data_IF_016511017992
#
_entry.id   IF_016511017992
#
_cell.length_a   1.000
_cell.length_b   1.000
_cell.length_c   1.000
_cell.angle_alpha   90.00
_cell.angle_beta   90.00
_cell.angle_gamma   90.00
#
_symmetry.space_group_name_H-M   'P 1'
#
loop_
_entity.id
_entity.type
_entity.pdbx_description
1 polymer ?
#
# COMPACT_ATOMS: atom_id res chain seq x y z
N UNK A 1 -83.99 -56.86 11.77
CA UNK A 1 -84.09 -54.74 11.87
C UNK A 1 -82.55 -54.82 12.63
N UNK A 2 -81.35 -55.66 11.93
CA UNK A 2 -80.41 -56.26 12.58
C UNK A 2 -79.19 -56.86 11.80
N UNK A 3 -79.03 -55.77 11.00
CA UNK A 3 -77.53 -56.01 10.20
C UNK A 3 -76.96 -54.94 9.04
N UNK A 4 -77.10 -53.98 9.60
CA UNK A 4 -76.44 -52.73 9.63
C UNK A 4 -75.18 -52.05 10.31
N UNK A 5 -74.45 -52.20 11.26
CA UNK A 5 -73.56 -52.13 12.28
C UNK A 5 -72.59 -52.65 12.00
N UNK A 6 -72.30 -54.19 11.30
CA UNK A 6 -70.88 -54.54 11.36
C UNK A 6 -70.27 -54.20 10.19
N UNK A 7 -70.09 -53.30 9.46
CA UNK A 7 -69.80 -52.56 8.16
C UNK A 7 -68.55 -51.56 8.52
N UNK A 8 -68.68 -50.72 9.77
CA UNK A 8 -67.86 -49.53 9.78
C UNK A 8 -66.74 -49.51 10.39
N UNK A 9 -66.26 -50.44 10.94
CA UNK A 9 -64.78 -51.11 12.17
C UNK A 9 -63.82 -51.57 11.25
N UNK A 10 -64.07 -51.63 9.91
CA UNK A 10 -63.09 -52.35 9.33
C UNK A 10 -62.00 -51.58 8.44
N UNK A 11 -62.77 -50.32 8.37
CA UNK A 11 -61.90 -49.27 7.79
C UNK A 11 -61.32 -48.56 8.09
N UNK A 12 -60.69 -48.45 9.70
CA UNK A 12 -59.49 -47.57 10.42
C UNK A 12 -58.50 -47.72 10.89
N UNK A 13 -58.22 -48.97 10.40
CA UNK A 13 -56.89 -49.83 10.98
C UNK A 13 -55.73 -49.44 9.70
N UNK A 14 -56.10 -49.25 8.59
CA UNK A 14 -55.06 -49.04 7.37
C UNK A 14 -54.41 -47.49 7.14
N UNK A 15 -54.56 -46.73 8.19
CA UNK A 15 -54.22 -45.45 7.92
C UNK A 15 -52.77 -44.87 8.65
N UNK A 16 -52.11 -45.85 9.26
CA UNK A 16 -51.17 -45.48 9.85
C UNK A 16 -49.80 -45.85 9.94
N UNK A 17 -50.03 -46.25 8.29
CA UNK A 17 -48.87 -46.91 7.77
C UNK A 17 -47.58 -46.20 6.75
N UNK A 18 -47.17 -44.79 7.24
CA UNK A 18 -46.86 -44.04 5.90
C UNK A 18 -46.45 -42.85 6.53
N UNK A 19 -45.07 -43.30 6.92
CA UNK A 19 -44.31 -41.97 7.39
C UNK A 19 -42.90 -42.71 8.38
N UNK A 20 -42.26 -43.72 8.22
CA UNK A 20 -41.14 -44.32 9.22
C UNK A 20 -39.99 -43.94 8.09
N UNK A 21 -39.79 -42.70 7.54
CA UNK A 21 -38.63 -42.26 7.01
C UNK A 21 -37.88 -41.42 8.21
N UNK A 22 -36.66 -41.64 9.08
CA UNK A 22 -36.70 -40.39 9.28
C UNK A 22 -36.34 -39.44 8.52
N UNK A 23 -36.73 -38.15 8.48
CA UNK A 23 -36.43 -36.89 7.76
C UNK A 23 -35.00 -36.38 7.82
N UNK A 24 -34.46 -37.26 6.95
CA UNK A 24 -32.96 -36.86 6.81
C UNK A 24 -32.75 -35.33 6.37
N UNK A 25 -32.59 -34.48 7.26
CA UNK A 25 -31.95 -33.44 6.93
C UNK A 25 -30.52 -33.29 6.34
N UNK A 26 -30.73 -33.10 4.92
CA UNK A 26 -29.94 -32.87 3.84
C UNK A 26 -29.07 -31.30 3.92
N UNK A 27 -28.08 -31.24 5.05
CA UNK A 27 -27.76 -29.58 5.05
C UNK A 27 -25.90 -29.66 4.05
N UNK A 28 -26.48 -29.33 2.84
CA UNK A 28 -25.28 -29.58 2.14
C UNK A 28 -23.55 -29.15 2.48
N UNK A 29 -23.75 -27.65 2.82
CA UNK A 29 -22.98 -27.16 3.07
C UNK A 29 -23.56 -25.69 4.06
N UNK A 30 -23.58 -25.33 5.33
CA UNK A 30 -23.68 -24.41 6.12
C UNK A 30 -22.49 -23.84 7.43
N UNK A 31 -22.33 -22.90 7.82
CA UNK A 31 -21.36 -22.22 8.93
C UNK A 31 -22.17 -21.52 10.02
N UNK A 32 -21.63 -21.71 10.93
CA UNK A 32 -21.98 -20.80 12.10
C UNK A 32 -22.53 -19.23 11.81
N UNK A 33 -21.69 -18.44 11.47
CA UNK A 33 -21.73 -17.28 10.95
C UNK A 33 -20.79 -17.11 9.41
N UNK A 34 -21.04 -16.07 8.94
CA UNK A 34 -20.25 -15.79 7.64
C UNK A 34 -19.48 -14.69 7.55
N UNK A 35 -19.50 -13.57 8.57
CA UNK A 35 -18.49 -12.62 8.86
C UNK A 35 -18.69 -12.52 10.28
N UNK A 36 -17.25 -13.12 11.04
CA UNK A 36 -16.80 -12.44 12.11
C UNK A 36 -15.51 -11.27 12.17
N UNK A 37 -15.43 -10.89 13.14
CA UNK A 37 -15.14 -9.59 13.79
C UNK A 37 -13.85 -10.20 14.81
N UNK A 38 -12.72 -10.10 14.91
CA UNK A 38 -11.53 -10.52 15.76
C UNK A 38 -10.85 -9.21 16.05
N UNK A 39 -10.24 -9.22 17.73
CA UNK A 39 -9.19 -8.53 18.09
C UNK A 39 -7.97 -7.98 17.43
N UNK A 40 -7.57 -6.99 17.66
CA UNK A 40 -6.52 -6.54 16.88
C UNK A 40 -5.52 -7.50 17.42
N UNK A 41 -5.52 -8.30 18.89
CA UNK A 41 -4.59 -9.11 19.54
C UNK A 41 -4.27 -10.58 18.46
N UNK A 42 -3.33 -11.31 18.58
CA UNK A 42 -2.96 -12.70 18.74
C UNK A 42 -4.22 -13.75 18.97
N UNK A 43 -4.96 -14.53 18.47
CA UNK A 43 -5.76 -15.58 18.89
C UNK A 43 -6.32 -16.42 18.02
N UNK A 44 -7.19 -17.21 18.90
CA UNK A 44 -7.92 -18.39 17.44
C UNK A 44 -9.61 -18.05 17.83
N UNK A 45 -10.09 -18.52 16.73
CA UNK A 45 -11.46 -18.95 16.81
C UNK A 45 -11.99 -19.92 15.96
N UNK A 46 -13.16 -20.26 16.78
CA UNK A 46 -13.47 -21.39 16.21
C UNK A 46 -15.09 -21.47 14.36
N UNK A 47 -15.24 -22.08 14.02
CA UNK A 47 -16.07 -21.89 12.93
C UNK A 47 -16.62 -23.11 13.18
N UNK A 48 -17.75 -23.59 13.34
CA UNK A 48 -18.74 -25.05 13.03
C UNK A 48 -18.91 -24.86 11.07
N UNK A 49 -18.55 -26.07 10.38
CA UNK A 49 -18.94 -26.17 9.68
C UNK A 49 -19.77 -27.65 9.84
N UNK A 50 -21.14 -27.22 8.83
CA UNK A 50 -22.28 -28.24 9.35
C UNK A 50 -22.43 -28.49 7.72
N UNK A 51 -22.29 -30.21 7.54
CA UNK A 51 -22.09 -30.86 6.15
C UNK A 51 -23.05 -31.90 6.57
N UNK A 52 -23.42 -33.03 5.58
CA UNK A 52 -23.83 -34.49 5.16
C UNK A 52 -22.45 -35.26 4.98
N UNK A 53 -21.71 -34.26 4.26
CA UNK A 53 -20.56 -35.30 3.50
C UNK A 53 -19.09 -34.78 3.73
N UNK A 54 -18.23 -34.94 3.10
CA UNK A 54 -17.08 -34.57 2.67
C UNK A 54 -16.94 -32.92 2.40
N UNK A 55 -16.15 -31.92 2.66
CA UNK A 55 -16.02 -30.95 3.04
C UNK A 55 -14.41 -30.46 2.62
N UNK A 56 -13.81 -29.39 2.02
CA UNK A 56 -12.32 -29.00 1.88
C UNK A 56 -12.70 -27.30 2.24
N UNK A 57 -11.49 -27.13 2.88
CA UNK A 57 -11.31 -25.71 3.37
C UNK A 57 -10.62 -25.04 2.84
N UNK A 58 -10.35 -23.58 2.24
CA UNK A 58 -8.61 -23.13 2.25
C UNK A 58 -9.19 -21.69 2.64
N UNK A 59 -8.00 -20.68 2.44
CA UNK A 59 -8.21 -19.24 2.57
C UNK A 59 -8.76 -18.84 1.31
N UNK A 60 -9.20 -17.81 1.28
CA UNK A 60 -9.36 -17.16 -0.29
C UNK A 60 -8.46 -16.15 -0.89
N UNK A 61 -7.16 -16.23 0.03
CA UNK A 61 -6.05 -15.90 -0.43
C UNK A 61 -4.85 -16.11 0.48
N UNK A 62 -3.34 -16.30 0.26
CA UNK A 62 -2.12 -16.45 0.78
C UNK A 62 -2.07 -15.22 1.68
N UNK A 63 -2.11 -15.65 2.86
CA UNK A 63 -1.62 -14.67 3.78
C UNK A 63 -0.97 -15.41 5.19
N UNK A 64 0.20 -14.32 5.68
CA UNK A 64 1.18 -14.76 6.23
C UNK A 64 0.30 -14.78 7.71
N UNK A 65 -0.20 -13.95 8.24
CA UNK A 65 -0.60 -13.53 9.30
C UNK A 65 -1.64 -14.40 10.08
N UNK A 66 -2.55 -15.74 9.12
CA UNK A 66 -3.88 -16.71 9.39
C UNK A 66 -3.58 -17.73 9.02
N UNK A 67 -4.04 -18.61 9.55
CA UNK A 67 -3.98 -20.37 9.48
C UNK A 67 -5.13 -20.68 9.33
N UNK A 68 -5.68 -22.27 8.92
CA UNK A 68 -6.54 -22.97 9.37
C UNK A 68 -5.68 -23.84 9.66
N UNK A 69 -6.88 -25.05 10.81
CA UNK A 69 -6.17 -26.21 10.83
C UNK A 69 -6.64 -27.23 10.33
N UNK A 70 -7.31 -27.18 9.75
CA UNK A 70 -7.41 -28.92 8.55
C UNK A 70 -7.77 -27.78 7.22
N UNK A 71 -7.85 -28.50 6.16
CA UNK A 71 -8.17 -28.30 4.68
C UNK A 71 -9.28 -29.07 4.43
N UNK A 72 -9.85 -30.45 5.41
CA UNK A 72 -10.45 -31.27 4.50
C UNK A 72 -11.41 -31.52 5.90
N UNK A 73 -12.39 -32.14 5.98
CA UNK A 73 -13.22 -32.51 7.07
C UNK A 73 -14.65 -33.47 6.24
N UNK A 74 -15.57 -33.92 7.40
CA UNK A 74 -16.88 -35.04 6.92
C UNK A 74 -17.63 -34.64 8.27
N UNK A 75 -18.60 -34.39 7.43
CA UNK A 75 -20.07 -34.09 8.21
C UNK A 75 -19.56 -32.52 8.97
N UNK A 76 -20.62 -32.61 10.19
CA UNK A 76 -20.80 -31.89 10.95
C UNK A 76 -19.01 -31.60 11.93
N UNK A 77 -18.39 -30.32 11.10
CA UNK A 77 -16.65 -30.45 12.29
C UNK A 77 -16.43 -29.17 12.97
N UNK A 78 -15.86 -28.89 13.61
CA UNK A 78 -15.01 -27.66 14.34
C UNK A 78 -13.59 -27.15 13.25
N UNK A 79 -13.68 -26.32 12.51
CA UNK A 79 -12.45 -25.94 12.43
C UNK A 79 -11.71 -24.27 12.76
N UNK A 80 -10.88 -24.38 13.07
CA UNK A 80 -10.23 -23.14 13.88
C UNK A 80 -8.84 -22.49 12.86
N UNK A 81 -9.80 -21.44 12.84
CA UNK A 81 -8.93 -19.92 12.82
C UNK A 81 -7.76 -19.42 13.54
N UNK A 82 -6.27 -19.37 13.14
CA UNK A 82 -5.43 -19.16 14.21
C UNK A 82 -5.50 -17.64 13.67
N UNK A 83 -4.86 -16.62 14.20
CA UNK A 83 -4.41 -15.12 13.37
C UNK A 83 -3.19 -14.42 14.37
N UNK A 84 -1.90 -13.90 14.26
CA UNK A 84 -1.75 -13.21 14.44
C UNK A 84 -1.46 -11.78 15.04
N UNK A 85 -1.25 -10.73 15.87
CA UNK A 85 -1.74 -9.12 15.98
C UNK A 85 -1.18 -8.72 14.72
N UNK A 86 -2.53 -7.84 15.12
CA UNK A 86 -2.56 -6.57 13.83
C UNK A 86 -2.41 -5.09 14.36
N UNK A 87 -0.99 -5.11 13.55
CA UNK A 87 -0.40 -3.68 14.36
C UNK A 87 -0.73 -2.59 13.84
N UNK A 88 -1.09 -2.80 12.17
CA UNK A 88 -2.11 -1.68 11.26
C UNK A 88 -3.67 -1.34 11.39
N UNK A 89 -3.67 -1.27 10.17
CA UNK A 89 -5.57 -1.15 9.80
C UNK A 89 -6.30 -2.61 9.81
N UNK A 90 -7.47 -2.66 9.59
CA UNK A 90 -7.78 -3.74 10.37
C UNK A 90 -7.51 -4.49 8.58
N UNK A 91 -7.58 -5.76 8.49
CA UNK A 91 -7.64 -6.79 7.59
C UNK A 91 -8.35 -7.63 7.46
N UNK A 92 -8.64 -8.27 6.29
CA UNK A 92 -9.87 -9.25 5.95
C UNK A 92 -9.23 -10.57 5.11
N UNK A 93 -10.04 -11.90 5.39
CA UNK A 93 -9.33 -12.89 4.53
C UNK A 93 -10.92 -13.91 4.71
N UNK A 94 -11.07 -14.88 3.65
CA UNK A 94 -12.18 -15.51 3.37
C UNK A 94 -11.78 -16.67 4.04
N UNK A 95 -12.64 -17.65 4.44
CA UNK A 95 -12.48 -19.00 4.79
C UNK A 95 -13.53 -19.34 3.48
N UNK A 96 -12.49 -19.96 2.80
CA UNK A 96 -13.96 -20.80 1.35
C UNK A 96 -14.03 -22.24 1.51
N UNK A 97 -15.53 -22.43 1.91
CA UNK A 97 -15.33 -23.69 1.99
C UNK A 97 -16.62 -24.05 0.86
N UNK A 98 -15.98 -25.85 0.47
CA UNK A 98 -16.25 -26.67 -0.37
C UNK A 98 -17.26 -28.08 -0.73
N UNK A 99 -18.47 -28.36 -0.78
CA UNK A 99 -18.78 -29.98 -0.82
C UNK A 99 -19.42 -30.07 -1.91
N UNK A 100 -19.03 -31.34 -2.65
CA UNK A 100 -19.80 -31.03 -4.01
C UNK A 100 -19.53 -30.47 -4.96
N UNK A 101 -20.63 -29.32 -5.05
CA UNK A 101 -21.12 -28.05 -5.96
C UNK A 101 -21.23 -27.20 -5.37
N UNK A 102 -21.67 -27.00 -3.65
CA UNK A 102 -22.22 -25.90 -2.96
C UNK A 102 -20.61 -25.48 -2.79
N UNK A 103 -20.96 -24.03 -2.16
CA UNK A 103 -19.79 -23.15 -1.79
C UNK A 103 -20.19 -22.08 -0.98
N UNK A 104 -19.32 -22.26 -0.30
CA UNK A 104 -19.84 -20.67 1.07
C UNK A 104 -18.06 -20.30 1.74
N UNK A 105 -18.21 -18.70 1.86
CA UNK A 105 -17.12 -18.26 2.34
C UNK A 105 -18.05 -17.66 3.71
N UNK A 106 -16.82 -18.02 5.31
CA UNK A 106 -16.50 -16.94 6.37
C UNK A 106 -15.37 -16.06 6.05
N UNK A 107 -16.00 -15.11 6.26
CA UNK A 107 -14.98 -13.54 6.34
C UNK A 107 -14.58 -13.30 7.47
N UNK A 108 -13.24 -13.38 7.71
CA UNK A 108 -12.45 -12.95 9.14
C UNK A 108 -12.25 -11.53 8.85
N UNK A 109 -12.87 -10.45 9.72
CA UNK A 109 -12.12 -9.36 9.82
C UNK A 109 -11.17 -9.13 10.82
N UNK A 110 -9.80 -8.74 11.01
CA UNK A 110 -9.29 -8.21 12.10
C UNK A 110 -9.38 -6.82 12.53
N UNK A 111 -9.87 -6.49 13.41
CA UNK A 111 -9.49 -4.91 13.34
C UNK A 111 -7.77 -4.68 13.76
N UNK A 112 -7.46 -3.59 14.20
CA UNK A 112 -6.39 -3.05 14.30
C UNK A 112 -6.17 -1.18 14.67
N UNK A 113 -5.54 -0.69 15.40
CA UNK A 113 -5.10 0.23 15.83
C UNK A 113 -5.14 1.50 15.54
N UNK A 114 -5.07 1.32 13.70
CA UNK A 114 -5.02 2.45 12.92
C UNK A 114 -6.58 2.39 12.45
N UNK A 115 -7.28 3.51 13.44
CA UNK A 115 -9.00 3.48 13.07
C UNK A 115 -9.02 4.70 12.01
N UNK A 116 -8.18 5.63 11.84
CA UNK A 116 -7.94 6.71 10.68
C UNK A 116 -6.79 6.73 9.86
N UNK A 117 -6.79 5.80 8.93
CA UNK A 117 -5.90 5.82 7.58
C UNK A 117 -5.34 6.94 7.13
N UNK A 118 -4.84 6.85 6.97
CA UNK A 118 -4.02 8.87 6.23
C UNK A 118 -2.90 8.13 5.67
N UNK A 119 -2.43 8.97 4.52
CA UNK A 119 -0.97 9.40 3.73
C UNK A 119 -1.62 10.59 3.05
N UNK A 120 -0.28 11.44 3.54
CA UNK A 120 -0.57 13.00 2.87
C UNK A 120 0.69 13.06 2.27
N UNK A 121 0.94 13.28 0.85
CA UNK A 121 1.40 13.94 -0.04
C UNK A 121 2.26 15.22 0.12
N UNK A 122 3.52 15.06 -0.35
CA UNK A 122 4.52 16.63 0.42
C UNK A 122 3.81 17.90 -0.92
N UNK A 123 3.84 17.11 -1.98
CA UNK A 123 3.52 17.94 -2.73
C UNK A 123 2.34 17.24 -4.19
N UNK A 124 1.85 17.76 -4.72
CA UNK A 124 0.94 17.35 -6.09
C UNK A 124 1.62 17.15 -7.14
N UNK A 125 2.56 17.02 -7.59
CA UNK A 125 3.37 17.10 -8.54
C UNK A 125 4.53 16.35 -8.51
N UNK A 126 4.93 15.48 -9.28
CA UNK A 126 6.27 14.76 -9.21
C UNK A 126 6.46 15.38 -11.15
N UNK A 127 7.92 15.80 -10.77
CA UNK A 127 8.43 15.85 -12.24
C UNK A 127 9.11 14.98 -12.69
N UNK A 128 9.17 13.88 -13.31
CA UNK A 128 10.12 12.78 -13.65
C UNK A 128 11.13 12.66 -14.67
N UNK A 129 12.72 12.69 -14.96
CA UNK A 129 13.40 12.17 -16.07
C UNK A 129 12.99 11.87 -17.16
N UNK A 130 13.48 12.30 -18.87
CA UNK A 130 12.77 12.10 -19.41
C UNK A 130 13.29 10.03 -19.94
N UNK A 131 14.41 9.79 -19.21
CA UNK A 131 14.90 8.36 -19.26
C UNK A 131 14.40 7.63 -18.05
N UNK A 132 13.04 8.41 -17.35
CA UNK A 132 12.33 7.56 -16.21
C UNK A 132 13.40 7.07 -15.43
N UNK A 133 12.60 5.59 -14.50
CA UNK A 133 13.34 5.30 -13.71
C UNK A 133 12.89 5.08 -12.71
N UNK A 134 12.91 4.76 -11.31
CA UNK A 134 12.52 5.20 -10.19
C UNK A 134 12.56 6.25 -9.50
N UNK A 135 11.53 7.49 -9.37
CA UNK A 135 11.11 8.40 -8.58
C UNK A 135 10.62 8.45 -7.47
N UNK A 136 10.95 9.17 -6.40
CA UNK A 136 9.94 8.94 -5.41
C UNK A 136 9.52 10.57 -5.30
N UNK A 137 8.13 10.53 -4.37
CA UNK A 137 7.49 11.78 -4.00
C UNK A 137 7.43 11.36 -2.37
N UNK A 138 7.94 12.15 -1.30
CA UNK A 138 7.56 11.68 -0.17
C UNK A 138 6.01 12.19 0.22
N UNK A 139 5.99 11.61 1.39
CA UNK A 139 4.78 12.02 2.42
C UNK A 139 4.79 11.29 3.71
N UNK A 140 4.08 12.01 4.42
CA UNK A 140 3.78 11.30 5.66
C UNK A 140 2.31 10.75 6.14
N UNK A 141 2.89 9.42 6.66
CA UNK A 141 1.30 8.32 7.11
C UNK A 141 1.67 7.85 8.40
N UNK A 142 0.35 6.97 9.15
CA UNK A 142 0.11 6.09 9.96
C UNK A 142 0.07 4.83 9.71
N UNK A 143 0.82 4.54 8.25
CA UNK A 143 0.64 3.33 7.76
C UNK A 143 2.12 2.36 7.39
N UNK A 144 2.79 2.39 8.73
CA UNK A 144 4.06 1.49 8.86
C UNK A 144 3.59 -0.07 8.81
N UNK A 145 2.73 -0.79 9.25
CA UNK A 145 2.01 -2.01 9.35
C UNK A 145 1.23 -2.86 8.14
N UNK A 146 1.15 -1.55 7.53
CA UNK A 146 -0.06 -1.58 6.44
C UNK A 146 0.30 -1.12 4.88
N UNK A 147 1.27 -0.92 4.64
CA UNK A 147 2.11 -0.41 3.47
C UNK A 147 1.55 -1.08 2.01
N UNK A 148 1.16 -2.36 2.10
CA UNK A 148 0.52 -3.31 1.30
C UNK A 148 -0.35 -3.20 0.99
N UNK A 149 -1.35 -2.37 1.80
CA UNK A 149 -2.42 -1.86 1.71
C UNK A 149 -2.79 -1.41 0.82
N UNK A 150 -1.83 -0.48 0.60
CA UNK A 150 -2.09 1.03 -0.12
C UNK A 150 -2.12 0.65 -1.58
N UNK A 151 -2.85 1.17 -2.41
CA UNK A 151 -3.07 1.51 -3.90
C UNK A 151 -2.72 2.47 -4.61
N UNK A 152 -1.86 2.14 -5.82
CA UNK A 152 -1.19 3.01 -6.58
C UNK A 152 -2.38 2.80 -8.23
N UNK A 153 -3.30 3.87 -8.00
CA UNK A 153 -3.77 4.09 -9.76
C UNK A 153 -3.48 5.10 -10.47
N UNK A 154 -3.13 4.76 -11.91
CA UNK A 154 -2.75 5.80 -12.54
C UNK A 154 -4.41 6.20 -13.62
N UNK A 155 -4.31 7.87 -13.85
CA UNK A 155 -5.23 8.06 -14.92
C UNK A 155 -4.50 8.67 -15.77
N UNK A 156 -4.92 8.04 -16.99
CA UNK A 156 -4.08 8.56 -18.52
C UNK A 156 -4.98 9.13 -18.95
N UNK A 157 -4.75 10.29 -19.98
CA UNK A 157 -5.92 11.02 -20.34
C UNK A 157 -5.40 11.40 -22.02
N UNK A 158 -6.08 10.63 -23.01
CA UNK A 158 -5.97 10.42 -24.02
C UNK A 158 -5.98 12.64 -24.58
N UNK A 159 -5.61 12.28 -26.15
CA UNK A 159 -6.06 13.68 -26.72
C UNK A 159 -7.30 13.91 -27.17
N UNK A 160 -8.07 12.76 -27.04
CA UNK A 160 -9.87 13.12 -27.02
C UNK A 160 -9.92 13.38 -25.45
N UNK A 161 -9.50 13.34 -25.06
CA UNK A 161 -10.23 13.57 -23.35
C UNK A 161 -10.51 12.03 -22.67
N UNK A 162 -10.36 10.69 -23.41
CA UNK A 162 -10.82 9.59 -22.83
C UNK A 162 -9.74 9.18 -21.60
N UNK A 163 -10.25 8.94 -20.38
CA UNK A 163 -9.72 8.54 -19.28
C UNK A 163 -9.51 7.50 -19.35
N UNK A 164 -8.47 6.63 -19.16
CA UNK A 164 -7.83 5.28 -18.48
C UNK A 164 -7.18 5.58 -17.57
N UNK A 165 -8.30 4.38 -16.80
CA UNK A 165 -7.73 4.12 -15.00
C UNK A 165 -7.49 2.59 -14.83
N UNK A 166 -5.91 2.71 -14.68
CA UNK A 166 -4.99 1.60 -14.33
C UNK A 166 -4.23 1.46 -12.92
N UNK A 167 -4.33 0.05 -12.40
CA UNK A 167 -3.79 -0.23 -11.19
C UNK A 167 -2.23 -0.19 -11.83
N UNK A 168 -1.34 0.55 -11.05
CA UNK A 168 0.05 0.65 -11.65
C UNK A 168 0.59 -0.59 -10.70
N UNK A 169 0.84 -1.41 -11.53
CA UNK A 169 1.63 -2.83 -11.29
C UNK A 169 2.31 -3.38 -12.65
N UNK A 170 3.51 -4.29 -12.22
CA UNK A 170 4.10 -4.42 -13.86
C UNK A 170 3.45 -5.33 -14.69
N UNK A 171 2.54 -6.13 -14.27
CA UNK A 171 1.02 -6.94 -15.48
C UNK A 171 0.33 -5.89 -16.20
N UNK A 172 0.46 -4.54 -15.48
CA UNK A 172 -0.89 -3.96 -16.76
C UNK A 172 0.58 -2.85 -17.20
N UNK A 173 1.67 -2.60 -16.83
CA UNK A 173 2.79 -1.73 -17.77
C UNK A 173 2.75 -2.09 -19.28
N UNK A 174 2.46 -1.12 -20.09
CA UNK A 174 2.43 -0.94 -21.86
C UNK A 174 3.07 0.09 -22.39
N UNK A 175 2.88 0.57 -23.66
CA UNK A 175 3.43 2.30 -24.52
C UNK A 175 2.91 3.06 -23.72
N UNK A 176 1.28 2.85 -23.77
CA UNK A 176 0.30 3.97 -23.12
C UNK A 176 0.49 3.79 -21.30
N UNK A 177 0.55 2.79 -20.95
CA UNK A 177 0.22 3.29 -19.30
C UNK A 177 1.85 2.82 -18.70
N UNK A 178 2.69 4.02 -18.52
CA UNK A 178 3.80 4.26 -19.20
C UNK A 178 4.52 4.35 -17.84
N UNK A 179 3.69 4.15 -16.60
CA UNK A 179 4.28 3.88 -14.81
C UNK A 179 4.16 2.43 -14.83
N UNK A 180 5.27 1.79 -14.99
CA UNK A 180 5.25 0.67 -14.83
C UNK A 180 4.89 -0.09 -13.19
N UNK A 181 5.51 0.80 -12.32
CA UNK A 181 5.62 -0.39 -10.88
C UNK A 181 5.28 1.25 -10.11
N UNK A 182 4.63 0.60 -8.73
CA UNK A 182 4.74 1.55 -7.82
C UNK A 182 5.14 0.92 -6.18
N UNK A 183 6.22 1.23 -5.66
CA UNK A 183 7.03 1.07 -4.73
C UNK A 183 6.35 1.88 -3.36
N UNK A 184 5.64 0.91 -2.24
CA UNK A 184 4.89 1.90 -1.44
C UNK A 184 5.52 1.88 -0.04
N UNK A 185 5.92 2.67 0.29
CA UNK A 185 6.63 2.99 1.96
C UNK A 185 5.98 3.80 2.42
N UNK A 186 5.74 3.57 3.80
CA UNK A 186 4.68 4.91 5.09
C UNK A 186 5.33 6.08 4.73
N UNK A 187 6.35 6.34 4.48
CA UNK A 187 7.11 7.97 3.98
C UNK A 187 7.51 8.48 2.87
N UNK A 188 7.28 7.49 1.55
CA UNK A 188 7.22 7.91 0.12
C UNK A 188 6.09 7.10 -0.87
N UNK A 189 5.90 7.27 -1.87
CA UNK A 189 5.48 6.64 -2.95
C UNK A 189 6.67 6.74 -3.78
N UNK A 190 7.19 5.60 -4.21
CA UNK A 190 8.00 5.46 -5.77
C UNK A 190 7.33 5.05 -6.70
N UNK A 191 7.25 5.50 -7.77
CA UNK A 191 7.46 5.05 -9.29
C UNK A 191 8.17 4.52 -10.08
N UNK A 192 8.39 3.65 -10.69
CA UNK A 192 9.00 3.35 -11.76
C UNK A 192 8.35 3.72 -13.06
N UNK A 193 8.73 4.44 -13.65
CA UNK A 193 8.80 5.05 -14.90
C UNK A 193 9.41 4.37 -16.39
N UNK A 194 8.81 4.36 -17.26
CA UNK A 194 9.42 3.76 -18.18
C UNK A 194 10.06 5.11 -19.31
N UNK A 195 10.68 4.93 -19.54
CA UNK A 195 11.64 5.95 -20.85
C UNK A 195 10.62 6.83 -22.19
N UNK A 196 10.70 8.01 -21.82
CA UNK A 196 10.04 8.74 -23.03
C UNK A 196 10.94 8.96 -24.00
N UNK A 197 10.31 8.70 -25.50
CA UNK A 197 11.23 8.84 -26.46
C UNK A 197 11.13 10.21 -27.23
N UNK A 198 9.28 10.59 -26.64
CA UNK A 198 8.91 11.92 -27.19
C UNK A 198 9.70 13.22 -26.97
N UNK A 199 9.49 14.44 -27.97
CA UNK A 199 10.36 15.75 -27.73
C UNK A 199 9.69 16.71 -27.06
N UNK A 200 8.13 16.39 -26.56
CA UNK A 200 7.49 17.32 -25.48
C UNK A 200 7.45 16.64 -24.29
N UNK A 201 6.55 16.45 -23.57
CA UNK A 201 5.97 15.93 -22.07
C UNK A 201 4.99 15.23 -22.51
N UNK A 202 4.67 14.22 -21.40
CA UNK A 202 3.38 13.19 -20.97
C UNK A 202 2.83 13.57 -19.46
N UNK A 203 1.52 13.23 -19.07
CA UNK A 203 1.27 13.90 -17.34
C UNK A 203 0.26 12.58 -17.48
N UNK A 204 0.31 11.59 -16.38
CA UNK A 204 -0.96 11.29 -15.69
C UNK A 204 -1.14 11.88 -14.65
N UNK A 205 -2.81 11.60 -14.19
CA UNK A 205 -2.95 11.81 -12.74
C UNK A 205 -3.00 10.31 -12.05
N UNK A 206 -2.22 10.46 -10.83
CA UNK A 206 -2.01 9.18 -9.89
C UNK A 206 -3.38 9.75 -8.52
N UNK A 207 -4.00 8.10 -8.22
CA UNK A 207 -4.65 8.15 -6.60
C UNK A 207 -4.02 7.55 -5.87
N UNK A 208 -3.34 7.81 -4.59
CA UNK A 208 -3.05 6.70 -3.62
C UNK A 208 -3.98 7.09 -2.96
N UNK A 209 -4.41 5.54 -2.52
CA UNK A 209 -6.13 5.04 -1.75
C UNK A 209 -5.69 3.98 -1.27
N UNK A 210 -6.39 3.67 -0.08
CA UNK A 210 -6.52 2.44 0.52
C UNK A 210 -7.79 2.00 1.05
N UNK A 211 -8.19 0.98 1.00
CA UNK A 211 -9.53 0.07 1.57
C UNK A 211 -9.28 -0.58 2.44
N UNK A 212 -10.14 0.25 3.47
CA UNK A 212 -10.12 -0.74 4.84
C UNK A 212 -11.42 -1.39 4.58
N UNK A 213 -11.32 -2.84 5.23
CA UNK A 213 -12.23 -3.81 5.17
C UNK A 213 -13.82 -3.15 5.66
N UNK A 214 -13.22 -2.60 7.18
CA UNK A 214 -14.72 -1.60 8.01
C UNK A 214 -15.14 -0.27 7.09
N UNK A 215 -14.56 0.03 5.76
CA UNK A 215 -14.81 0.97 5.14
C UNK A 215 -14.92 2.71 5.31
N UNK A 216 -13.39 2.45 5.93
CA UNK A 216 -12.32 3.41 6.35
C UNK A 216 -11.56 3.84 5.04
N UNK A 217 -11.58 4.67 4.54
CA UNK A 217 -10.90 4.63 3.12
C UNK A 217 -10.23 6.31 3.04
N UNK A 218 -9.21 6.28 2.42
CA UNK A 218 -8.46 7.56 2.18
C UNK A 218 -8.31 7.95 0.77
N UNK A 219 -7.95 8.96 -0.08
CA UNK A 219 -7.25 8.97 -1.11
C UNK A 219 -7.04 10.65 -1.05
N UNK A 220 -5.44 10.48 -1.97
CA UNK A 220 -4.50 11.63 -2.39
C UNK A 220 -4.11 11.37 -3.94
N UNK A 221 -4.30 12.53 -4.36
CA UNK A 221 -4.23 12.68 -5.60
C UNK A 221 -2.78 13.72 -5.75
N UNK A 222 -2.39 13.50 -6.61
CA UNK A 222 -0.91 13.64 -7.53
C UNK A 222 -0.89 13.45 -9.24
N UNK A 223 -0.39 14.51 -9.66
CA UNK A 223 -0.10 14.13 -10.96
C UNK A 223 1.75 14.19 -11.68
N UNK A 224 1.90 13.07 -12.39
CA UNK A 224 3.06 13.03 -12.69
C UNK A 224 3.71 13.47 -13.99
N UNK A 225 4.29 14.27 -13.80
CA UNK A 225 5.09 14.90 -15.55
C UNK A 225 6.46 14.27 -16.21
N UNK A 226 6.12 13.84 -16.94
CA UNK A 226 7.55 13.34 -17.93
C UNK A 226 8.17 14.13 -18.86
N UNK A 227 8.96 14.80 -18.98
CA UNK A 227 9.52 15.77 -19.73
C UNK A 227 11.23 15.41 -19.92
N UNK A 228 11.25 16.08 -21.40
CA UNK A 228 12.36 15.98 -22.36
C UNK A 228 13.37 16.07 -21.62
N UNK A 229 13.40 17.60 -20.80
CA UNK A 229 14.31 18.75 -20.02
C UNK A 229 15.57 18.13 -19.40
N UNK A 230 16.93 18.24 -19.52
CA UNK A 230 17.55 17.71 -18.93
C UNK A 230 17.75 17.99 -16.98
N UNK A 231 18.42 17.53 -16.28
CA UNK A 231 18.10 17.80 -14.81
C UNK A 231 19.24 18.70 -14.40
N UNK A 232 18.79 20.12 -13.61
CA UNK A 232 19.10 20.69 -13.47
C UNK A 232 19.37 21.36 -11.11
N UNK A 233 20.40 21.87 -11.31
CA UNK A 233 20.23 21.95 -10.16
C UNK A 233 21.51 23.67 -10.08
N UNK A 234 21.02 24.24 -9.84
CA UNK A 234 20.96 25.93 -9.19
C UNK A 234 21.15 26.73 -8.14
N UNK A 235 22.08 26.65 -7.34
CA UNK A 235 21.84 27.73 -5.95
C UNK A 235 22.00 28.81 -6.03
N UNK A 236 21.02 29.46 -4.88
CA UNK A 236 20.74 30.63 -5.01
C UNK A 236 22.04 32.46 -5.05
N UNK A 237 23.19 31.13 -4.53
CA UNK A 237 24.56 31.57 -4.05
C UNK A 237 25.42 30.41 -3.91
N UNK A 238 27.12 30.80 -4.74
CA UNK A 238 27.68 30.02 -4.52
C UNK A 238 29.01 30.27 -2.91
N UNK A 239 28.32 30.98 -2.43
CA UNK A 239 29.29 31.03 -0.98
C UNK A 239 28.44 31.97 0.02
N UNK A 240 28.13 31.38 1.31
CA UNK A 240 27.53 32.50 2.36
C UNK A 240 28.80 32.96 3.65
N UNK A 241 28.62 33.24 4.48
CA UNK A 241 29.73 33.78 5.55
C UNK A 241 28.59 33.89 6.90
N UNK A 242 29.01 33.18 7.99
CA UNK A 242 28.15 32.49 9.21
C UNK A 242 28.65 33.05 10.54
N UNK A 243 27.88 33.29 11.10
CA UNK A 243 28.70 33.55 12.49
C UNK A 243 29.62 32.42 13.13
N UNK A 244 30.44 32.34 14.46
CA UNK A 244 30.77 31.65 14.47
C UNK A 244 30.13 30.82 16.35
N UNK A 245 28.42 31.10 15.69
CA UNK A 245 27.88 29.76 17.06
C UNK A 245 27.43 29.11 15.90
N UNK A 246 26.95 28.06 16.71
CA UNK A 246 26.26 26.55 16.26
C UNK A 246 24.87 26.93 15.96
N UNK A 247 24.65 26.72 14.61
CA UNK A 247 23.20 26.86 13.59
C UNK A 247 22.33 26.01 12.79
N UNK A 248 22.01 25.93 12.29
CA UNK A 248 21.14 25.06 10.97
C UNK A 248 20.81 26.24 9.89
N UNK A 249 21.07 26.34 8.65
CA UNK A 249 21.26 26.90 7.59
C UNK A 249 20.10 26.27 6.51
N UNK A 250 19.68 27.00 5.66
CA UNK A 250 19.13 26.83 4.60
C UNK A 250 19.51 27.45 3.12
N UNK A 251 20.17 27.12 2.20
CA UNK A 251 20.59 27.62 0.84
C UNK A 251 19.76 27.37 -0.30
N UNK A 252 19.08 28.51 -0.68
CA UNK A 252 17.83 28.51 -2.05
C UNK A 252 18.29 28.17 -2.74
N UNK A 253 18.09 27.04 -3.54
CA UNK A 253 18.12 25.87 -4.48
C UNK A 253 17.15 26.16 -6.10
N UNK A 254 17.29 25.90 -6.92
CA UNK A 254 16.00 25.62 -8.28
C UNK A 254 16.63 24.16 -8.15
N UNK A 255 15.63 23.30 -8.17
CA UNK A 255 15.82 22.32 -9.07
C UNK A 255 14.75 21.46 -9.77
N UNK A 256 15.04 20.98 -11.31
CA UNK A 256 14.73 20.77 -12.35
C UNK A 256 14.62 19.20 -12.39
N UNK A 257 14.25 18.58 -11.94
CA UNK A 257 14.33 16.81 -12.72
C UNK A 257 15.16 16.35 -11.55
N UNK A 258 15.37 16.78 -10.18
CA UNK A 258 16.45 15.85 -9.56
C UNK A 258 15.84 15.50 -8.10
N UNK A 259 14.57 16.30 -7.90
CA UNK A 259 14.18 16.34 -6.31
C UNK A 259 13.19 14.55 -6.16
N UNK A 260 12.65 14.15 -7.65
CA UNK A 260 12.45 12.94 -7.41
C UNK A 260 13.64 11.70 -7.10
N UNK A 261 14.12 12.15 -7.08
CA UNK A 261 15.82 11.66 -7.38
C UNK A 261 16.41 11.80 -6.22
N UNK A 262 16.34 12.21 -5.19
CA UNK A 262 17.24 13.03 -3.96
C UNK A 262 17.77 11.99 -3.17
N UNK A 263 17.46 10.70 -3.27
CA UNK A 263 18.65 9.68 -2.59
C UNK A 263 19.78 9.21 -3.63
N UNK A 264 19.39 9.73 -5.01
CA UNK A 264 20.81 9.92 -5.75
C UNK A 264 21.46 10.38 -6.10
N UNK A 265 21.49 11.48 -5.18
CA UNK A 265 21.71 12.80 -4.91
C UNK A 265 23.13 12.80 -3.99
N UNK A 266 24.37 12.74 -4.82
CA UNK A 266 25.86 12.49 -3.70
C UNK A 266 26.15 13.96 -3.29
N UNK A 267 26.00 14.13 -2.37
CA UNK A 267 26.77 15.13 -1.23
C UNK A 267 27.91 14.91 -0.86
N UNK A 268 29.21 15.90 -0.68
CA UNK A 268 30.48 15.42 -0.28
C UNK A 268 30.88 17.01 0.64
N UNK A 269 31.48 16.79 1.84
CA UNK A 269 31.94 17.77 2.64
C UNK A 269 32.88 17.32 3.01
N UNK A 270 33.93 17.62 3.20
CA UNK A 270 35.55 17.55 4.01
C UNK A 270 35.62 18.06 5.55
N UNK A 271 34.81 18.69 5.77
CA UNK A 271 35.17 19.38 6.65
C UNK A 271 34.37 18.77 8.20
N UNK A 272 34.46 18.32 8.83
CA UNK A 272 33.75 17.94 9.91
C UNK A 272 32.85 18.69 10.88
N UNK A 273 33.05 19.74 10.97
CA UNK A 273 32.15 20.71 11.80
C UNK A 273 31.02 21.42 11.19
N UNK A 274 30.97 20.74 9.56
CA UNK A 274 29.84 21.01 8.42
C UNK A 274 29.09 19.56 8.52
N UNK A 275 27.50 19.58 9.54
CA UNK A 275 26.81 18.68 10.01
C UNK A 275 25.46 18.59 9.13
N UNK A 276 24.96 16.95 8.88
CA UNK A 276 23.66 17.01 8.80
C UNK A 276 22.87 17.63 6.82
N UNK A 277 23.91 17.59 6.32
CA UNK A 277 23.94 18.18 4.92
C UNK A 277 23.14 17.50 4.43
N UNK A 278 22.21 17.82 3.76
CA UNK A 278 21.06 17.22 3.18
C UNK A 278 20.38 18.41 1.99
N UNK A 279 19.79 17.64 0.46
CA UNK A 279 18.81 18.34 -0.56
C UNK A 279 17.52 18.09 0.52
N UNK A 280 16.89 19.21 0.50
CA UNK A 280 15.37 19.15 0.04
C UNK A 280 14.74 20.19 -0.88
N UNK A 281 13.50 19.89 -0.81
CA UNK A 281 12.82 20.99 -1.72
C UNK A 281 12.78 22.40 -1.41
N UNK A 282 13.10 22.98 -0.25
CA UNK A 282 13.54 24.29 0.11
C UNK A 282 15.16 24.71 -0.37
N UNK A 283 15.98 23.59 -0.39
CA UNK A 283 17.21 24.02 -0.77
C UNK A 283 18.16 23.15 -0.31
N UNK A 284 19.46 23.32 -0.40
CA UNK A 284 20.84 23.10 0.57
C UNK A 284 20.32 23.27 2.22
N UNK A 285 20.32 21.98 2.82
CA UNK A 285 20.38 22.55 4.52
C UNK A 285 21.63 21.71 4.94
N UNK A 286 21.93 22.28 5.47
CA UNK A 286 23.05 21.77 6.96
C UNK A 286 23.17 22.54 8.30
N UNK A 287 24.23 22.14 8.98
CA UNK A 287 24.16 22.38 10.43
C UNK A 287 25.99 22.84 10.31
N UNK A 288 26.16 24.27 11.16
CA UNK A 288 27.51 24.21 11.25
C UNK A 288 27.34 24.33 13.24
N UNK A 289 28.37 23.48 13.65
CA UNK A 289 29.39 23.34 14.80
C UNK A 289 29.82 25.11 15.32
N UNK A 290 29.82 25.40 16.48
CA UNK A 290 30.92 26.76 17.01
C UNK A 290 31.81 26.39 16.31
N UNK A 291 32.35 27.71 16.13
CA UNK A 291 33.94 27.99 15.41
C UNK A 291 34.76 28.33 16.85
N UNK A 292 35.12 27.68 17.91
CA UNK A 292 35.84 28.36 19.25
C UNK A 292 37.56 28.36 18.81
N UNK A 293 37.72 28.28 17.63
CA UNK A 293 39.39 28.17 17.25
C UNK A 293 39.49 29.65 17.50
N UNK A 294 39.08 30.85 17.29
CA UNK A 294 39.39 32.48 17.12
C UNK A 294 39.79 32.46 15.70
N UNK A 295 40.11 31.34 14.34
CA UNK A 295 40.37 31.68 13.42
C UNK A 295 39.20 31.47 12.22
N UNK A 296 38.67 32.49 11.18
CA UNK A 296 37.72 32.43 10.49
C UNK A 296 38.34 30.32 9.20
N UNK A 297 37.07 29.92 9.39
CA UNK A 297 37.39 28.65 8.81
C UNK A 297 36.73 28.17 7.81
N UNK A 298 37.04 28.09 6.84
CA UNK A 298 36.21 27.44 4.93
C UNK A 298 35.85 25.86 4.88
N UNK A 299 34.42 25.41 4.19
CA UNK A 299 34.76 24.17 4.25
C UNK A 299 33.66 24.69 2.87
N UNK A 300 33.77 23.34 1.50
CA UNK A 300 33.06 23.10 0.25
C UNK A 300 31.99 22.13 0.44
N UNK A 301 30.78 22.94 -0.07
CA UNK A 301 29.84 21.36 0.16
C UNK A 301 29.96 21.23 -1.58
N UNK A 302 29.61 20.21 -2.13
CA UNK A 302 29.81 19.40 -3.44
C UNK A 302 28.61 18.65 -3.42
N UNK A 303 27.19 19.57 -4.39
CA UNK A 303 26.54 18.26 -4.96
C UNK A 303 25.97 17.93 -6.43
N UNK A 304 26.15 16.61 -6.63
CA UNK A 304 26.21 16.27 -7.31
C UNK A 304 25.26 14.63 -8.15
N UNK A 305 24.46 15.11 -9.27
CA UNK A 305 23.43 14.39 -9.50
C UNK A 305 23.66 13.67 -10.70
N UNK A 306 23.53 12.56 -11.60
CA UNK A 306 23.96 11.87 -12.47
C UNK A 306 22.79 11.29 -13.07
N UNK A 307 22.63 11.44 -14.04
CA UNK A 307 21.18 10.56 -14.33
C UNK A 307 21.34 9.22 -15.40
N UNK A 308 20.32 8.14 -14.99
CA UNK A 308 20.66 6.98 -15.81
C UNK A 308 21.57 7.05 -17.65
N UNK A 309 21.10 7.97 -18.14
CA UNK A 309 21.87 8.49 -19.36
C UNK A 309 23.32 9.13 -19.08
N UNK A 310 23.90 9.40 -17.98
CA UNK A 310 24.98 10.29 -17.94
C UNK A 310 25.11 11.46 -17.65
N UNK A 311 23.97 11.96 -17.95
CA UNK A 311 24.00 13.49 -17.79
C UNK A 311 23.88 13.95 -15.92
N UNK A 312 24.76 15.01 -15.75
CA UNK A 312 25.09 15.23 -14.61
C UNK A 312 24.59 17.17 -14.33
N UNK A 313 24.11 16.98 -13.14
CA UNK A 313 23.84 18.27 -12.71
C UNK A 313 24.79 18.39 -11.58
N UNK A 314 25.24 19.70 -11.36
CA UNK A 314 26.31 19.89 -9.88
C UNK A 314 25.98 21.07 -9.22
N UNK A 315 26.15 21.42 -8.60
CA UNK A 315 26.90 22.83 -7.63
C UNK A 315 28.05 22.51 -6.40
N UNK A 316 28.31 23.69 -6.74
CA UNK A 316 29.04 23.86 -4.88
C UNK A 316 29.00 24.48 -4.21
N UNK A 317 29.01 25.23 -3.22
CA UNK A 317 28.75 25.76 -2.37
C UNK A 317 29.74 26.10 -0.74
N UNK A 318 30.34 27.34 -0.97
CA UNK A 318 31.10 27.57 -0.34
C UNK A 318 31.07 28.58 1.46
N UNK A 319 30.73 27.55 2.54
CA UNK A 319 30.66 27.79 3.60
C UNK A 319 32.07 28.92 4.46
N UNK A 320 31.84 30.12 4.33
CA UNK A 320 32.60 30.93 5.49
C UNK A 320 32.46 31.06 6.93
N UNK A 321 32.76 30.31 8.17
CA UNK A 321 32.40 31.04 9.52
C UNK A 321 33.09 31.54 10.09
N UNK A 322 32.95 32.50 10.87
CA UNK A 322 34.00 33.42 11.59
C UNK A 322 34.49 32.90 12.41
N UNK A 323 35.33 33.55 12.87
CA UNK A 323 36.24 33.57 14.40
C UNK A 323 35.59 33.60 15.34
#
# INVERSE_FOLDING_TARGET
MECKIMALMLAAVFGLAACDKPFEYDIPLSVTARNLTLSADAGSTHVMVYATGAWTASLSEAVDWASINKLSGEGTNDLVFSYAANYGIARRVGIVLASGSRRDTVFMTQTGPVTSPSFKLEYNTLDVLKNGGLAFIPGTSNLYYSTEAIRVTAIYTDASGKKDTVLVAPENASTEHWIVDAVKRYDRIGLDVAPYSGTGSRSADLVVSIDDPTGRNFRSLFTVKQSAEAPMFLLSSISGSYDNTEADYTVKCTLNNIYPYIDDVIITCKADWVRDIRLTKNGLEFSLEANATGIMRSAQISVNFIDIAGKSAKGEFTVLQKA
#
